data_IF_665468330622
#
_entry.id   IF_665468330622
#
_cell.length_a   1.000
_cell.length_b   1.000
_cell.length_c   1.000
_cell.angle_alpha   90.00
_cell.angle_beta   90.00
_cell.angle_gamma   90.00
#
_symmetry.space_group_name_H-M   'P 1'
#
loop_
_entity.id
_entity.type
_entity.pdbx_description
1 polymer ?
#
# COMPACT_ATOMS: atom_id res chain seq x y z
N UNK A 1 0.70 12.36 -11.31
CA UNK A 1 -0.29 12.06 -12.32
C UNK A 1 -1.47 13.43 -11.53
N UNK A 2 -2.47 13.65 -12.05
CA UNK A 2 -3.33 14.87 -11.25
C UNK A 2 -4.82 14.00 -11.90
N UNK A 3 -5.52 13.63 -10.75
CA UNK A 3 -6.97 12.49 -11.32
C UNK A 3 -8.15 13.70 -11.80
N UNK A 4 -8.38 13.00 -12.54
CA UNK A 4 -10.08 13.63 -12.86
C UNK A 4 -10.78 13.81 -11.74
N UNK A 5 -11.46 15.05 -11.17
CA UNK A 5 -12.52 14.71 -10.27
C UNK A 5 -13.97 14.29 -10.49
N UNK A 6 -14.70 13.05 -9.94
CA UNK A 6 -15.23 12.06 -10.38
C UNK A 6 -16.23 12.35 -8.93
N UNK A 7 -16.83 11.34 -8.98
CA UNK A 7 -17.94 11.13 -8.18
C UNK A 7 -17.78 9.68 -7.47
N UNK A 8 -17.37 9.69 -5.79
CA UNK A 8 -16.70 8.51 -5.77
C UNK A 8 -18.26 7.55 -5.46
N UNK A 9 -18.77 6.58 -6.23
CA UNK A 9 -19.96 5.94 -5.91
C UNK A 9 -19.96 4.74 -5.05
N UNK A 10 -18.50 4.05 -4.54
CA UNK A 10 -18.24 2.79 -3.45
C UNK A 10 -17.09 3.32 -2.82
N UNK A 11 -16.64 2.85 -1.64
CA UNK A 11 -15.71 2.34 -1.15
C UNK A 11 -15.67 0.95 -0.85
N UNK A 12 -14.14 0.09 -1.33
CA UNK A 12 -14.60 -1.35 -1.17
C UNK A 12 -13.24 -1.44 0.07
N UNK A 13 -14.27 -2.51 0.37
CA UNK A 13 -12.84 -3.17 1.63
C UNK A 13 -12.46 -4.51 0.96
N UNK A 14 -10.72 -4.17 0.72
CA UNK A 14 -10.44 -5.51 -0.12
C UNK A 14 -9.53 -6.63 1.16
N UNK A 15 -10.45 -6.40 2.45
CA UNK A 15 -10.00 -7.60 3.33
C UNK A 15 -11.28 -8.41 2.98
N UNK A 16 -12.49 -7.98 2.67
CA UNK A 16 -13.54 -8.86 2.40
C UNK A 16 -13.76 -8.98 0.70
N UNK A 17 -13.16 -8.48 -0.08
CA UNK A 17 -13.35 -8.86 -1.66
C UNK A 17 -11.77 -9.05 -1.98
N UNK A 18 -11.96 -9.65 -2.99
CA UNK A 18 -10.49 -9.24 -3.61
C UNK A 18 -10.54 -8.81 -4.76
N UNK A 19 -9.36 -8.23 -5.21
CA UNK A 19 -9.83 -7.32 -6.76
C UNK A 19 -10.22 -7.57 -7.90
N UNK A 20 -9.99 -8.99 -8.23
CA UNK A 20 -10.28 -9.82 -9.06
C UNK A 20 -12.25 -9.50 -9.46
N UNK A 21 -12.98 -9.75 -7.73
CA UNK A 21 -13.74 -9.93 -7.89
C UNK A 21 -14.68 -8.60 -8.81
N UNK A 22 -14.01 -7.30 -7.94
CA UNK A 22 -14.17 -5.98 -8.04
C UNK A 22 -13.99 -5.81 -9.37
N UNK A 23 -13.40 -6.00 -10.20
CA UNK A 23 -13.12 -6.02 -11.68
C UNK A 23 -13.99 -6.55 -12.77
N UNK A 24 -14.48 -8.02 -12.22
CA UNK A 24 -15.53 -8.67 -12.31
C UNK A 24 -16.87 -7.61 -12.00
N UNK A 25 -16.82 -7.34 -11.00
CA UNK A 25 -18.34 -6.39 -11.01
C UNK A 25 -18.08 -5.16 -11.51
N UNK A 26 -17.09 -4.65 -12.00
CA UNK A 26 -17.09 -3.48 -13.15
C UNK A 26 -17.45 -3.99 -14.17
N UNK A 27 -16.68 -5.01 -14.73
CA UNK A 27 -16.77 -5.58 -15.94
C UNK A 27 -18.53 -5.81 -16.62
N UNK A 28 -19.00 -6.10 -15.42
CA UNK A 28 -20.55 -6.63 -15.75
C UNK A 28 -21.41 -5.35 -15.53
N UNK A 29 -21.10 -4.46 -15.01
CA UNK A 29 -21.84 -2.92 -14.81
C UNK A 29 -21.70 -1.99 -16.42
N UNK A 30 -20.55 -2.65 -16.44
CA UNK A 30 -19.84 -1.90 -17.86
C UNK A 30 -19.65 0.01 -17.39
N UNK A 31 -18.60 -0.58 -16.38
CA UNK A 31 -17.79 1.19 -15.23
C UNK A 31 -17.39 1.52 -16.00
N UNK A 32 -17.28 2.91 -16.28
CA UNK A 32 -16.98 3.93 -16.84
C UNK A 32 -16.30 5.04 -15.68
N UNK A 33 -14.91 5.01 -15.49
CA UNK A 33 -14.42 6.09 -14.47
C UNK A 33 -12.81 5.30 -14.08
N UNK A 34 -12.45 5.15 -13.08
CA UNK A 34 -11.19 4.45 -11.95
C UNK A 34 -11.59 3.94 -10.49
N UNK A 35 -10.41 2.87 -10.44
CA UNK A 35 -10.57 2.66 -8.85
C UNK A 35 -9.35 3.72 -8.45
N UNK A 36 -9.47 3.89 -7.55
CA UNK A 36 -8.33 4.82 -6.81
C UNK A 36 -8.01 3.63 -5.66
N UNK A 37 -7.12 3.52 -5.40
CA UNK A 37 -6.08 2.42 -4.22
C UNK A 37 -5.08 3.62 -3.69
N UNK A 38 -5.69 3.15 -2.22
CA UNK A 38 -4.27 3.68 -1.47
C UNK A 38 -3.85 2.84 -0.17
N UNK A 39 -2.36 3.06 -0.35
CA UNK A 39 -1.87 1.86 0.79
C UNK A 39 -0.95 2.52 1.39
N UNK A 40 -0.52 1.89 2.80
CA UNK A 40 0.56 1.87 3.43
C UNK A 40 1.43 0.97 3.28
N UNK A 41 2.53 1.05 2.31
CA UNK A 41 3.49 0.33 2.16
C UNK A 41 4.68 0.41 3.23
N UNK A 42 6.02 -0.12 3.17
CA UNK A 42 6.87 -0.05 4.30
C UNK A 42 7.46 1.34 4.63
N UNK A 43 7.54 1.94 4.08
CA UNK A 43 8.47 3.21 4.26
C UNK A 43 7.34 4.70 3.96
N UNK A 44 6.28 4.66 3.23
CA UNK A 44 5.23 5.57 3.25
C UNK A 44 4.07 4.98 2.52
N UNK A 45 3.08 6.18 2.20
CA UNK A 45 2.32 6.08 1.17
C UNK A 45 2.41 5.91 0.04
N UNK A 46 1.59 5.15 -0.62
CA UNK A 46 1.29 4.57 -2.01
C UNK A 46 0.28 5.02 -2.32
N UNK A 47 -0.03 5.27 -3.98
CA UNK A 47 -1.46 6.01 -4.48
C UNK A 47 -1.42 4.90 -5.81
N UNK A 48 -2.51 4.51 -6.05
CA UNK A 48 -2.58 3.46 -7.71
C UNK A 48 -4.23 3.67 -7.89
N UNK A 49 -4.43 4.33 -9.50
CA UNK A 49 -4.88 4.35 -10.20
C UNK A 49 -5.10 3.37 -11.18
N UNK A 50 -6.50 2.88 -11.40
CA UNK A 50 -6.85 1.78 -12.62
C UNK A 50 -8.14 2.58 -13.61
N UNK A 51 -8.04 2.68 -15.07
CA UNK A 51 -8.78 3.52 -15.39
C UNK A 51 -9.64 2.45 -16.03
N UNK A 52 -11.12 2.60 -16.14
CA UNK A 52 -12.10 1.65 -16.87
C UNK A 52 -12.87 2.68 -17.62
N UNK A 53 -12.90 2.15 -19.04
CA UNK A 53 -14.50 2.66 -19.87
C UNK A 53 -15.03 1.40 -20.46
N UNK A 54 -16.61 1.54 -19.98
CA UNK A 54 -17.25 0.66 -20.12
C UNK A 54 -17.17 -0.85 -19.99
N UNK A 55 -16.14 -0.77 -18.35
CA UNK A 55 -16.48 -2.25 -17.88
C UNK A 55 -14.87 -2.75 -18.04
N UNK A 56 -14.24 -2.09 -19.10
CA UNK A 56 -12.68 -2.34 -19.60
C UNK A 56 -11.25 -1.82 -18.97
N UNK A 57 -10.88 -2.50 -18.21
CA UNK A 57 -9.26 -1.91 -17.88
C UNK A 57 -8.82 -1.35 -18.87
N UNK A 58 -8.30 -0.05 -18.89
CA UNK A 58 -7.50 0.83 -20.56
C UNK A 58 -6.59 1.72 -19.99
N UNK A 59 -6.32 1.60 -18.53
CA UNK A 59 -4.85 2.35 -18.30
C UNK A 59 -4.96 2.24 -16.79
N UNK A 60 -3.35 2.26 -15.85
CA UNK A 60 -2.78 2.42 -14.87
C UNK A 60 -1.79 3.05 -15.20
N UNK A 61 -2.16 3.61 -13.39
CA UNK A 61 -1.21 4.70 -13.27
C UNK A 61 -0.66 4.36 -11.16
N UNK A 62 0.52 4.66 -10.79
CA UNK A 62 0.88 4.47 -9.43
C UNK A 62 2.07 5.08 -9.44
N UNK A 63 1.56 5.57 -8.03
CA UNK A 63 2.94 6.81 -7.17
C UNK A 63 3.28 6.24 -5.81
N UNK A 64 4.40 6.17 -5.99
CA UNK A 64 5.32 6.43 -4.45
C UNK A 64 5.81 7.90 -3.52
N UNK A 65 4.83 8.05 -3.32
CA UNK A 65 4.46 9.41 -2.76
C UNK A 65 6.09 9.66 -2.23
N UNK A 66 6.53 9.18 -0.79
CA UNK A 66 7.74 9.29 -0.54
C UNK A 66 8.83 9.71 -1.37
N UNK A 67 8.84 8.68 -2.52
CA UNK A 67 9.82 8.81 -3.32
C UNK A 67 9.68 9.92 -4.56
N UNK A 68 8.69 10.40 -4.89
CA UNK A 68 8.10 11.33 -5.59
C UNK A 68 8.29 10.34 -6.88
N UNK A 69 8.02 9.12 -7.20
CA UNK A 69 8.08 7.99 -7.89
C UNK A 69 6.77 7.95 -8.34
N UNK A 70 6.36 8.12 -10.09
CA UNK A 70 5.68 7.74 -10.75
C UNK A 70 5.97 6.86 -11.49
N UNK A 71 5.19 5.47 -11.70
CA UNK A 71 4.82 4.22 -12.87
C UNK A 71 3.73 4.53 -13.60
N UNK A 72 3.91 4.57 -14.84
CA UNK A 72 2.17 3.88 -15.44
C UNK A 72 2.10 2.50 -16.38
N UNK A 73 1.03 2.46 -16.71
CA UNK A 73 0.88 1.40 -17.88
C UNK A 73 1.06 -0.44 -17.09
N UNK A 74 1.66 -0.91 -17.70
CA UNK A 74 1.74 -2.35 -17.49
C UNK A 74 2.61 -2.53 -15.74
N UNK A 75 3.55 -2.27 -15.74
CA UNK A 75 4.19 -1.89 -14.08
C UNK A 75 3.43 -1.37 -13.19
N UNK A 76 2.49 -0.31 -13.25
CA UNK A 76 1.32 0.32 -12.43
C UNK A 76 0.59 -0.50 -12.07
N UNK A 77 0.28 -1.17 -13.20
CA UNK A 77 -0.89 -2.31 -13.49
C UNK A 77 -0.77 -3.67 -11.96
N UNK A 78 0.65 -4.07 -11.91
CA UNK A 78 1.14 -4.67 -11.30
C UNK A 78 1.44 -4.19 -9.56
N UNK A 79 1.95 -2.89 -9.56
CA UNK A 79 1.91 -2.57 -8.55
C UNK A 79 0.50 -2.31 -7.29
N UNK A 80 -0.97 -1.98 -8.29
CA UNK A 80 -1.94 -2.18 -7.81
C UNK A 80 -2.58 -3.20 -7.45
N UNK A 81 -1.89 -4.43 -8.49
CA UNK A 81 -2.42 -6.01 -8.11
C UNK A 81 -1.54 -6.08 -6.41
N UNK A 82 -0.39 -5.70 -6.57
CA UNK A 82 0.68 -5.55 -5.12
C UNK A 82 -0.04 -5.08 -4.03
N UNK A 83 -0.43 -4.23 -4.10
CA UNK A 83 -1.03 -3.22 -2.78
C UNK A 83 -2.17 -3.35 -2.14
N UNK A 84 -3.18 -3.99 -3.35
CA UNK A 84 -4.31 -4.57 -3.11
C UNK A 84 -4.19 -6.25 -2.12
N UNK A 85 -3.06 -6.28 -1.59
CA UNK A 85 -2.83 -7.20 -0.40
C UNK A 85 -2.42 -6.52 0.32
N UNK A 86 -2.25 -5.26 0.52
CA UNK A 86 -1.72 -4.63 2.16
C UNK A 86 -2.63 -4.53 3.05
N UNK A 87 -1.84 -4.86 4.63
CA UNK A 87 -3.19 -4.60 5.68
C UNK A 87 -4.06 -3.44 5.30
N UNK A 88 -3.36 -2.39 5.27
CA UNK A 88 -4.49 -1.21 5.56
C UNK A 88 -4.69 -0.59 3.69
N UNK A 89 -5.16 -1.01 3.21
CA UNK A 89 -5.47 -0.57 1.47
C UNK A 89 -6.87 -0.05 1.63
N UNK A 90 -7.36 0.79 0.88
CA UNK A 90 -8.38 1.50 0.91
C UNK A 90 -8.79 1.17 -0.81
N UNK A 91 -9.70 1.01 -1.15
CA UNK A 91 -9.96 1.27 -2.85
C UNK A 91 -11.44 2.02 -2.73
N UNK A 92 -11.34 2.97 -3.70
CA UNK A 92 -12.50 4.03 -3.90
C UNK A 92 -12.91 3.66 -5.47
N UNK A 93 -14.08 3.80 -5.75
CA UNK A 93 -14.15 3.75 -7.18
C UNK A 93 -14.82 5.02 -7.51
N UNK A 94 -14.56 5.69 -8.08
CA UNK A 94 -14.56 6.73 -9.06
C UNK A 94 -15.60 7.01 -10.27
N UNK A 95 -16.57 7.12 -10.47
CA UNK A 95 -17.35 7.34 -11.68
C UNK A 95 -17.02 8.71 -12.53
N UNK A 96 -16.44 8.46 -13.45
CA UNK A 96 -16.30 9.63 -15.10
C UNK A 96 -17.05 9.38 -15.68
N UNK A 97 -17.41 10.72 -16.91
CA UNK A 97 -17.75 10.19 -18.22
C UNK A 97 -16.51 9.52 -19.21
N UNK A 98 -16.92 9.05 -20.41
CA UNK A 98 -16.18 8.67 -21.19
C UNK A 98 -15.19 8.92 -21.98
N UNK A 99 -15.62 10.93 -21.71
CA UNK A 99 -14.66 11.94 -22.35
C UNK A 99 -13.78 12.24 -21.50
N UNK A 100 -14.16 12.41 -20.24
CA UNK A 100 -13.18 12.19 -18.74
C UNK A 100 -12.00 11.45 -19.27
N UNK A 101 -12.17 10.12 -19.44
CA UNK A 101 -11.37 8.78 -19.31
C UNK A 101 -10.71 9.22 -20.73
N UNK A 102 -10.90 9.36 -21.85
CA UNK A 102 -9.83 9.36 -23.10
C UNK A 102 -9.13 10.92 -22.73
N UNK A 103 -9.93 11.70 -22.11
CA UNK A 103 -8.80 12.81 -21.66
C UNK A 103 -7.90 12.81 -21.24
N UNK A 104 -7.68 11.71 -20.06
CA UNK A 104 -6.36 11.32 -19.26
C UNK A 104 -5.71 10.58 -19.66
N UNK A 105 -6.38 9.49 -21.17
CA UNK A 105 -5.11 8.41 -22.06
C UNK A 105 -5.13 9.18 -23.01
N UNK A 106 -5.14 10.26 -23.57
CA UNK A 106 -4.53 11.06 -24.39
C UNK A 106 -3.26 12.04 -23.97
N UNK A 107 -3.69 12.71 -22.68
CA UNK A 107 -2.65 13.52 -22.22
C UNK A 107 -1.73 12.73 -21.67
N UNK A 108 -1.68 11.43 -21.29
CA UNK A 108 -0.86 10.77 -20.59
C UNK A 108 -0.98 9.21 -21.46
N UNK A 109 -0.33 9.26 -22.43
CA UNK A 109 -0.06 7.94 -22.90
C UNK A 109 0.52 6.93 -22.39
N UNK A 110 1.50 6.99 -21.44
CA UNK A 110 2.43 6.62 -20.80
C UNK A 110 1.28 5.07 -19.81
N UNK A 111 0.38 5.66 -18.94
CA UNK A 111 -0.29 5.06 -18.34
C UNK A 111 -1.58 3.72 -19.39
N UNK A 112 -1.46 4.26 -20.91
CA UNK A 112 -2.38 2.89 -21.51
C UNK A 112 -1.55 1.48 -21.59
N UNK A 113 -3.08 0.87 -20.55
CA UNK A 113 -2.79 -0.42 -20.88
C UNK A 113 -3.88 -1.35 -20.88
N UNK A 114 -4.37 -2.26 -21.16
CA UNK A 114 -5.60 -2.66 -21.49
C UNK A 114 -5.35 -4.00 -20.46
N UNK A 115 -6.07 -4.25 -19.35
CA UNK A 115 -6.44 -5.08 -18.37
C UNK A 115 -8.15 -5.69 -18.21
N UNK A 116 -7.65 -7.70 -18.02
CA UNK A 116 -9.12 -7.48 -18.02
C UNK A 116 -9.13 -8.16 -16.07
N UNK A 117 -9.89 -8.90 -16.12
CA UNK A 117 -9.89 -9.77 -14.10
C UNK A 117 -9.13 -10.76 -13.94
N UNK A 118 -8.62 -11.29 -15.59
CA UNK A 118 -7.84 -12.54 -16.00
C UNK A 118 -6.48 -12.04 -15.79
N UNK A 119 -6.49 -11.18 -16.15
CA UNK A 119 -4.83 -10.17 -16.02
C UNK A 119 -4.38 -10.14 -14.92
N UNK A 120 -5.42 -10.07 -13.40
CA UNK A 120 -4.82 -10.22 -12.56
C UNK A 120 -4.12 -11.03 -11.62
N UNK A 121 -4.39 -12.60 -12.29
CA UNK A 121 -3.82 -13.76 -11.94
C UNK A 121 -2.26 -13.62 -12.15
N UNK A 122 -1.89 -13.01 -13.27
CA UNK A 122 -0.61 -12.98 -13.95
C UNK A 122 0.28 -12.42 -13.00
N UNK A 123 0.07 -11.13 -11.78
CA UNK A 123 0.64 -10.55 -11.06
C UNK A 123 0.47 -10.62 -9.52
N UNK A 124 -0.52 -11.54 -9.36
CA UNK A 124 -1.30 -11.61 -7.71
C UNK A 124 -0.17 -13.22 -7.52
N UNK A 125 0.32 -12.36 -6.31
CA UNK A 125 1.30 -13.03 -5.90
C UNK A 125 0.59 -13.54 -3.97
N UNK A 126 -0.32 -13.40 -4.10
CA UNK A 126 -1.42 -13.56 -3.44
C UNK A 126 -0.73 -12.93 -1.59
N UNK A 127 0.05 -12.19 -1.58
CA UNK A 127 0.75 -11.23 -0.71
C UNK A 127 1.57 -10.37 -0.68
N UNK A 128 1.10 -9.27 -0.40
CA UNK A 128 2.18 -8.22 -0.10
C UNK A 128 3.48 -7.69 -0.29
N UNK A 129 4.20 -7.78 -1.32
CA UNK A 129 5.67 -7.47 -1.64
C UNK A 129 5.92 -6.30 -1.38
N UNK A 130 6.87 -5.73 -0.52
CA UNK A 130 7.55 -4.52 -0.64
C UNK A 130 8.97 -4.41 -1.41
N UNK A 131 9.32 -5.62 -2.30
CA UNK A 131 10.28 -5.51 -3.44
C UNK A 131 10.35 -4.20 -4.08
N UNK A 132 9.21 -3.91 -4.44
CA UNK A 132 9.64 -2.41 -5.50
C UNK A 132 9.84 -1.01 -5.02
N UNK A 133 9.42 -1.12 -3.42
CA UNK A 133 9.84 0.07 -2.34
C UNK A 133 11.46 0.10 -2.29
N UNK A 134 11.78 -1.43 -1.92
CA UNK A 134 13.50 -1.67 -1.22
C UNK A 134 14.33 -0.94 -2.62
N UNK A 135 13.65 -1.30 -3.62
CA UNK A 135 14.73 -1.28 -4.77
C UNK A 135 14.57 0.20 -4.98
N UNK A 136 13.57 1.30 -4.96
CA UNK A 136 13.80 2.94 -5.23
C UNK A 136 14.47 3.20 -3.81
N UNK A 137 14.36 2.63 -2.80
CA UNK A 137 14.86 3.04 -1.88
C UNK A 137 16.33 2.65 -1.85
N UNK A 138 16.94 1.99 -2.52
CA UNK A 138 18.36 2.35 -2.90
C UNK A 138 19.21 3.11 -3.58
N UNK A 139 18.53 3.05 -4.88
CA UNK A 139 18.12 4.20 -6.01
C UNK A 139 18.78 5.40 -5.47
N UNK A 140 17.08 5.77 -4.25
CA UNK A 140 17.28 7.14 -3.54
C UNK A 140 18.71 7.19 -2.40
N UNK A 141 19.12 5.97 -2.06
CA UNK A 141 20.59 6.31 -1.31
C UNK A 141 21.59 6.25 -2.24
N UNK A 142 21.60 5.87 -3.44
CA UNK A 142 22.66 5.91 -4.23
C UNK A 142 22.69 7.32 -4.41
N UNK A 143 21.61 7.86 -5.20
CA UNK A 143 21.64 9.39 -5.73
C UNK A 143 22.12 10.41 -4.37
N UNK A 144 21.12 10.15 -3.20
CA UNK A 144 22.19 11.06 -2.02
C UNK A 144 23.79 10.86 -1.69
N UNK A 145 24.02 9.40 -1.56
CA UNK A 145 25.80 9.02 -1.66
C UNK A 145 26.33 10.07 -2.24
N UNK A 146 25.91 10.19 -3.93
CA UNK A 146 26.45 10.92 -5.22
C UNK A 146 26.44 12.11 -5.08
N UNK A 147 25.29 13.24 -4.27
CA UNK A 147 25.09 14.19 -4.04
C UNK A 147 26.11 14.48 -3.17
N UNK A 148 26.44 14.27 -1.85
CA UNK A 148 27.14 13.75 -0.86
C UNK A 148 28.29 13.81 -1.13
N UNK A 149 29.12 12.95 -2.33
CA UNK A 149 30.58 13.56 -2.44
C UNK A 149 30.87 14.32 -3.40
N UNK A 150 29.84 14.44 -4.60
CA UNK A 150 29.80 15.78 -5.53
C UNK A 150 29.86 17.03 -4.70
N UNK A 151 29.30 17.49 -3.61
CA UNK A 151 29.40 19.02 -2.61
C UNK A 151 30.21 18.55 -1.63
N UNK A 152 31.20 17.45 -1.21
CA UNK A 152 32.21 16.76 -0.97
C UNK A 152 31.89 17.33 1.05
N UNK A 153 30.13 17.35 0.92
CA UNK A 153 29.32 16.85 2.19
C UNK A 153 30.13 15.74 3.21
N UNK A 154 30.92 15.89 4.03
CA UNK A 154 30.87 14.81 4.86
C UNK A 154 29.36 14.69 5.58
N UNK A 155 28.57 13.91 6.00
CA UNK A 155 27.45 13.80 6.92
C UNK A 155 28.55 12.69 7.92
N UNK A 156 29.52 13.55 8.57
CA UNK A 156 29.90 12.68 9.90
C UNK A 156 29.44 13.04 11.17
N UNK A 157 28.81 14.13 11.27
CA UNK A 157 28.27 14.65 12.29
C UNK A 157 26.83 14.48 12.28
N UNK A 158 26.25 13.33 13.29
CA UNK A 158 25.02 13.25 13.74
C UNK A 158 23.72 12.56 13.92
N UNK A 159 24.05 11.16 13.49
CA UNK A 159 22.95 10.61 13.73
C UNK A 159 23.57 9.35 14.49
N UNK A 160 22.67 9.34 15.78
CA UNK A 160 23.35 8.33 16.57
C UNK A 160 22.56 7.41 16.74
N UNK A 161 23.96 6.04 15.96
CA UNK A 161 23.02 5.17 15.41
C UNK A 161 22.51 4.31 17.01
N UNK A 162 20.91 3.92 17.01
CA UNK A 162 21.07 3.39 18.19
C UNK A 162 21.76 1.72 18.24
N UNK A 163 22.49 2.13 19.18
CA UNK A 163 22.62 0.56 19.03
C UNK A 163 22.01 -0.32 19.96
N UNK A 164 21.50 -0.96 19.22
CA UNK A 164 20.40 -2.40 19.72
C UNK A 164 21.64 -2.82 21.05
N UNK A 165 21.22 -2.51 22.32
CA UNK A 165 22.54 -3.28 23.53
C UNK A 165 21.49 -4.59 23.57
N UNK A 166 22.22 -5.78 22.74
CA UNK A 166 22.37 -6.70 23.00
C UNK A 166 22.59 -7.34 25.06
N UNK A 167 21.77 -7.63 25.13
CA UNK A 167 21.33 -7.61 26.86
C UNK A 167 21.60 -8.96 27.30
N UNK A 168 23.04 -9.42 27.62
CA UNK A 168 23.43 -10.69 28.19
C UNK A 168 22.56 -10.93 29.40
N UNK A 169 22.22 -12.42 29.27
CA UNK A 169 22.01 -13.22 30.18
C UNK A 169 23.04 -13.12 30.86
N UNK A 170 22.56 -12.61 32.22
CA UNK A 170 23.59 -13.01 33.75
C UNK A 170 22.33 -14.13 34.49
N UNK A 171 22.63 -15.41 35.15
CA UNK A 171 21.73 -16.27 35.91
C UNK A 171 21.96 -15.87 37.20
N UNK A 172 20.72 -16.59 38.09
CA UNK A 172 20.55 -16.18 39.26
C UNK A 172 21.64 -16.20 40.51
N UNK A 173 21.52 -16.09 41.27
CA UNK A 173 20.88 -17.39 42.81
C UNK A 173 19.99 -16.54 43.48
N UNK A 174 18.98 -17.83 44.05
CA UNK A 174 18.32 -18.24 45.40
C UNK A 174 18.59 -17.11 46.28
N UNK A 175 17.25 -16.56 47.11
CA UNK A 175 16.63 -17.25 48.41
C UNK A 175 15.87 -16.78 48.79
N UNK A 176 14.84 -17.40 49.29
CA UNK A 176 14.11 -18.04 50.92
C UNK A 176 13.14 -16.56 51.15
N UNK A 177 11.72 -16.46 51.54
CA UNK A 177 11.42 -16.47 52.58
C UNK A 177 9.60 -16.18 52.46
N UNK A 178 8.39 -17.29 52.42
CA UNK A 178 7.48 -17.41 53.67
C UNK A 178 7.08 -15.50 54.11
N UNK A 179 6.06 -15.64 53.51
CA UNK A 179 4.88 -15.54 54.50
C UNK A 179 3.25 -15.65 53.87
N UNK A 180 2.39 -16.60 54.38
CA UNK A 180 0.79 -16.33 54.61
C UNK A 180 -0.06 -15.22 54.41
N UNK A 181 -0.89 -15.27 54.08
CA UNK A 181 -2.46 -14.27 53.74
C UNK A 181 -3.06 -14.26 53.59
N UNK A 182 -3.96 -15.31 53.67
CA UNK A 182 -5.40 -15.79 53.45
C UNK A 182 -6.32 -14.85 53.63
N UNK A 183 -7.49 -14.38 52.63
CA UNK A 183 -8.36 -13.48 52.83
C UNK A 183 -9.59 -13.95 51.89
N UNK A 184 -10.47 -14.66 51.93
CA UNK A 184 -12.06 -14.84 52.02
C UNK A 184 -12.56 -14.14 50.44
N UNK A 185 -13.01 -14.79 49.75
CA UNK A 185 -13.83 -14.36 48.61
C UNK A 185 -15.57 -13.98 49.82
N UNK A 186 -16.30 -13.28 49.41
CA UNK A 186 -18.14 -12.95 49.62
C UNK A 186 -18.50 -12.87 47.88
N UNK A 187 -19.94 -13.76 48.65
CA UNK A 187 -20.54 -14.37 47.29
C UNK A 187 -21.12 -13.86 46.94
N UNK A 188 -22.35 -14.65 45.46
CA UNK A 188 -22.52 -14.86 44.80
C UNK A 188 -24.33 -13.76 45.16
N UNK A 189 -24.73 -12.99 44.62
CA UNK A 189 -26.05 -12.44 44.41
C UNK A 189 -26.92 -12.23 43.10
N UNK A 190 -27.93 -13.66 43.47
CA UNK A 190 -28.88 -13.33 42.70
C UNK A 190 -30.12 -12.72 43.22
N UNK A 191 -30.38 -12.47 41.81
CA UNK A 191 -31.83 -11.32 41.96
C UNK A 191 -32.67 -10.99 40.63
N UNK A 192 -33.26 -10.94 40.04
CA UNK A 192 -34.92 -10.79 39.42
C UNK A 192 -34.64 -10.31 38.37
#
# INVERSE_FOLDING_TARGET
MDLPAGRIVKRVDLAHASLQSVFKALQDKSFTGYSALCCHGKTGLEEGAVFFNSGKGVGAHYEYLRFEKEVDGEPAFARCVNASHAKNVVLDLVQLTADQVQGVLSDEPAVLFVSTPESIQKYDKKTFSDEFEEELGQIARKKRSELLKKYRLNVSAGIPEKKESEQKKEEKPESQKKEDGRISAPPLGEGE
#
